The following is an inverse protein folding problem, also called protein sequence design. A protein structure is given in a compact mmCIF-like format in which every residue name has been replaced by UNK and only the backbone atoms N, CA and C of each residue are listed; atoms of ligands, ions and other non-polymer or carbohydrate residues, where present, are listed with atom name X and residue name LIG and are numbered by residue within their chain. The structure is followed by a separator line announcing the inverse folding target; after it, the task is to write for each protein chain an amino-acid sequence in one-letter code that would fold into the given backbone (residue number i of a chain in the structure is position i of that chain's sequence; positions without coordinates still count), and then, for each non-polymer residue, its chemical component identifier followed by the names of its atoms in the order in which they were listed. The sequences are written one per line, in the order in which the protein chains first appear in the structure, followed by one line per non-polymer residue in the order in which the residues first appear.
data_IF_020918135867
#
_entry.id   IF_020918135867
#
_cell.length_a   1.000
_cell.length_b   1.000
_cell.length_c   1.000
_cell.angle_alpha   90.00
_cell.angle_beta   90.00
_cell.angle_gamma   90.00
#
_symmetry.space_group_name_H-M   'P 1'
#
loop_
_entity.id
_entity.type
_entity.pdbx_description
1 polymer ?
#
# COMPACT_ATOMS: atom_id res chain seq x y z
N UNK A 1 8.28 28.69 -9.25
CA UNK A 1 6.86 28.96 -8.34
C UNK A 1 5.94 27.97 -8.34
N UNK A 2 5.32 27.40 -9.54
CA UNK A 2 4.12 26.43 -9.96
C UNK A 2 4.06 25.06 -9.02
N UNK A 3 5.34 24.19 -9.43
CA UNK A 3 5.61 22.98 -8.64
C UNK A 3 5.26 23.30 -6.44
N UNK A 4 6.13 24.19 -6.49
CA UNK A 4 5.71 24.31 -5.24
C UNK A 4 4.17 24.66 -4.81
N UNK A 5 3.54 25.84 -4.77
CA UNK A 5 2.06 25.80 -5.18
C UNK A 5 1.68 24.37 -5.21
N UNK A 6 1.49 23.51 -6.10
CA UNK A 6 1.07 22.47 -6.46
C UNK A 6 1.47 21.26 -5.23
N UNK A 7 2.61 21.36 -4.73
CA UNK A 7 2.86 20.97 -3.10
C UNK A 7 2.30 20.85 -1.76
N UNK A 8 2.05 22.47 -1.59
CA UNK A 8 1.85 23.15 -0.91
C UNK A 8 -0.21 22.62 -1.04
N UNK A 9 -0.52 22.41 -2.14
CA UNK A 9 -1.82 22.39 -2.48
C UNK A 9 -2.38 21.11 -2.07
N UNK A 10 -0.97 19.59 -2.25
CA UNK A 10 -0.82 18.78 -2.26
C UNK A 10 -1.37 18.26 -0.49
N UNK A 11 -0.25 19.49 0.17
CA UNK A 11 -0.15 18.78 1.86
C UNK A 11 -1.37 19.62 2.39
N UNK A 12 -1.99 20.79 1.76
CA UNK A 12 -3.17 21.09 2.62
C UNK A 12 -4.59 20.36 2.43
N UNK A 13 -4.56 19.47 1.32
CA UNK A 13 -5.39 18.75 1.04
C UNK A 13 -5.54 17.48 2.10
N UNK A 14 -3.92 16.88 2.45
CA UNK A 14 -3.43 15.71 3.44
C UNK A 14 -4.24 16.43 4.52
N UNK A 15 -3.79 17.69 5.11
CA UNK A 15 -4.21 18.28 6.30
C UNK A 15 -5.82 18.17 6.46
N UNK A 16 -6.87 18.58 5.33
CA UNK A 16 -8.29 18.59 5.35
C UNK A 16 -8.44 17.16 5.34
N UNK A 17 -8.12 16.39 5.18
CA UNK A 17 -8.29 14.87 5.22
C UNK A 17 -8.14 14.35 6.68
N UNK A 18 -6.86 14.81 7.36
CA UNK A 18 -6.54 14.37 8.86
C UNK A 18 -7.60 15.11 9.67
N UNK A 19 -8.53 16.27 9.49
CA UNK A 19 -9.29 16.87 10.19
C UNK A 19 -10.68 16.27 10.19
N UNK A 20 -11.08 15.06 9.32
CA UNK A 20 -11.88 14.26 9.14
C UNK A 20 -12.86 13.72 10.42
N UNK A 21 -14.04 13.87 10.41
CA UNK A 21 -14.62 12.87 11.77
C UNK A 21 -15.15 11.50 11.05
N UNK A 22 -14.27 10.49 11.16
CA UNK A 22 -14.94 9.63 10.94
C UNK A 22 -14.08 8.21 12.29
N UNK A 23 -14.96 7.55 11.77
CA UNK A 23 -14.67 6.50 13.28
C UNK A 23 -13.25 6.05 13.29
N UNK A 24 -12.48 6.02 12.01
CA UNK A 24 -11.13 5.66 11.47
C UNK A 24 -10.21 7.15 12.52
N UNK A 25 -10.78 8.37 12.42
CA UNK A 25 -10.36 9.40 12.94
C UNK A 25 -10.34 9.15 14.52
N UNK A 26 -11.10 8.91 15.18
CA UNK A 26 -11.16 8.65 16.54
C UNK A 26 -10.43 8.06 17.33
N UNK A 27 -9.77 6.96 16.65
CA UNK A 27 -8.89 5.96 16.88
C UNK A 27 -7.30 6.99 17.81
N UNK A 28 -6.88 6.38 18.61
CA UNK A 28 -5.65 6.65 18.82
C UNK A 28 -4.57 6.61 17.84
N UNK A 29 -4.03 8.05 17.54
CA UNK A 29 -2.65 7.52 16.57
C UNK A 29 -2.01 6.96 16.71
N UNK A 30 -1.21 6.50 18.06
CA UNK A 30 0.04 5.39 17.99
C UNK A 30 -0.76 4.47 18.05
N UNK A 31 -2.16 3.89 17.79
CA UNK A 31 -2.73 2.46 17.65
C UNK A 31 -2.81 2.22 16.51
N UNK A 32 -2.56 3.64 15.95
CA UNK A 32 -3.17 3.70 13.94
C UNK A 32 -1.46 3.62 13.53
N UNK A 33 -0.01 4.10 14.14
CA UNK A 33 0.58 4.04 13.65
C UNK A 33 1.44 2.50 13.59
N UNK A 34 1.58 1.52 15.40
CA UNK A 34 1.48 0.33 15.27
C UNK A 34 0.90 -0.58 14.71
N UNK A 35 -0.20 -0.04 14.34
CA UNK A 35 -0.67 -1.41 13.52
C UNK A 35 -0.63 -1.23 12.07
N UNK A 36 -0.17 0.04 11.20
CA UNK A 36 0.69 0.10 10.23
C UNK A 36 1.64 -0.69 10.50
N UNK A 37 3.04 -0.75 11.14
CA UNK A 37 3.67 -1.10 11.35
C UNK A 37 3.65 -2.49 10.70
N UNK A 38 2.77 -2.89 12.36
CA UNK A 38 2.35 -4.81 11.99
C UNK A 38 1.85 -4.95 10.60
N UNK A 39 1.31 -4.29 10.19
CA UNK A 39 0.72 -4.79 8.89
C UNK A 39 1.91 -5.06 7.70
N UNK A 40 2.69 -3.87 7.87
CA UNK A 40 3.61 -3.92 7.07
C UNK A 40 5.18 -5.06 6.79
N UNK A 41 5.18 -5.07 8.59
CA UNK A 41 6.24 -6.28 8.66
C UNK A 41 5.61 -7.56 8.78
N UNK A 42 3.90 -7.45 8.52
CA UNK A 42 3.10 -8.57 8.79
C UNK A 42 3.65 -9.19 6.85
N UNK A 43 2.99 -8.18 6.14
CA UNK A 43 3.25 -8.54 4.21
C UNK A 43 4.41 -8.81 3.99
N UNK A 44 5.66 -8.12 4.71
CA UNK A 44 6.93 -8.31 4.30
C UNK A 44 7.71 -9.48 4.60
N UNK A 45 6.61 -10.46 6.13
CA UNK A 45 7.01 -11.67 6.40
C UNK A 45 6.47 -12.74 5.31
N UNK A 46 5.63 -12.43 4.47
CA UNK A 46 4.94 -13.32 3.53
C UNK A 46 6.25 -13.78 2.23
N UNK A 47 6.51 -15.10 2.15
CA UNK A 47 7.39 -15.34 0.85
C UNK A 47 6.41 -14.50 -0.52
N UNK A 48 7.50 -14.57 -1.17
CA UNK A 48 7.35 -13.73 -2.34
C UNK A 48 6.77 -14.84 -3.27
N UNK A 49 6.39 -16.14 -3.02
CA UNK A 49 5.87 -16.50 -4.78
C UNK A 49 4.35 -17.03 -4.01
N UNK A 50 3.61 -16.72 -2.61
CA UNK A 50 2.43 -16.92 -2.08
C UNK A 50 1.68 -15.46 -2.32
N UNK A 51 2.04 -15.11 -3.41
CA UNK A 51 1.00 -13.58 -3.69
C UNK A 51 -0.40 -13.46 -3.31
N UNK A 52 -1.21 -14.93 -3.68
CA UNK A 52 -2.33 -15.51 -3.58
C UNK A 52 -3.01 -15.30 -1.88
N UNK A 53 -1.80 -15.54 -0.95
CA UNK A 53 -1.89 -15.35 0.32
C UNK A 53 -1.86 -13.93 0.92
N UNK A 54 -1.65 -12.96 0.39
CA UNK A 54 -1.77 -11.44 0.41
C UNK A 54 -2.88 -11.14 0.16
N UNK A 55 -3.50 -10.94 -0.79
CA UNK A 55 -4.75 -10.60 -1.43
C UNK A 55 -5.63 -10.10 -0.12
N UNK A 56 -5.70 -10.79 1.22
CA UNK A 56 -6.80 -10.45 2.44
C UNK A 56 -6.06 -9.35 3.04
N UNK A 57 -4.72 -9.04 2.66
CA UNK A 57 -4.04 -7.92 3.65
C UNK A 57 -4.26 -6.72 2.58
N UNK A 58 -4.59 -6.64 1.33
CA UNK A 58 -4.92 -5.73 0.81
C UNK A 58 -6.17 -5.17 1.30
N UNK A 59 -7.43 -5.76 1.74
CA UNK A 59 -8.70 -5.70 2.24
C UNK A 59 -8.25 -4.60 3.41
N UNK A 60 -7.49 -4.88 4.06
CA UNK A 60 -7.46 -3.53 5.51
C UNK A 60 -7.49 -2.40 4.98
N UNK A 61 -6.34 -2.38 4.02
CA UNK A 61 -6.23 0.02 4.13
C UNK A 61 -7.17 0.19 2.78
N UNK A 62 -7.63 -0.77 2.62
CA UNK A 62 -9.13 -0.45 1.31
C UNK A 62 -10.18 -0.11 2.65
N UNK A 63 -10.53 -1.05 3.59
CA UNK A 63 -11.47 -0.77 4.27
C UNK A 63 -11.37 0.12 5.33
N UNK A 64 -9.97 0.38 5.66
CA UNK A 64 -9.47 2.31 6.68
C UNK A 64 -9.79 3.07 5.13
N UNK A 65 -9.48 3.33 4.02
CA UNK A 65 -9.54 4.17 3.46
C UNK A 65 -10.57 4.59 3.45
N UNK A 66 -11.89 3.69 2.99
CA UNK A 66 -13.14 4.01 3.23
C UNK A 66 -13.92 4.56 4.03
N UNK A 67 -13.55 3.93 5.45
CA UNK A 67 -13.65 4.10 6.62
C UNK A 67 -13.90 5.80 7.26
N UNK A 68 -12.19 5.87 6.51
CA UNK A 68 -11.56 7.19 7.07
C UNK A 68 -11.94 8.62 5.66
N UNK A 69 -13.30 7.99 5.21
CA UNK A 69 -13.11 9.39 3.74
C UNK A 69 -12.66 9.31 3.42
N UNK A 70 -11.64 8.80 2.85
CA UNK A 70 -10.55 8.94 1.52
C UNK A 70 -11.11 8.58 0.69
N UNK A 71 -11.16 9.92 -0.76
CA UNK A 71 -11.40 9.57 -1.97
C UNK A 71 -10.38 8.43 -2.96
N UNK A 72 -10.99 7.52 -3.68
CA UNK A 72 -10.36 6.82 -3.80
C UNK A 72 -9.44 6.85 -5.35
N UNK A 73 -9.70 7.99 -5.78
CA UNK A 73 -8.66 8.79 -6.86
C UNK A 73 -7.68 9.36 -6.51
N UNK A 74 -7.95 10.21 -5.28
CA UNK A 74 -6.66 11.04 -4.23
C UNK A 74 -5.71 9.28 -4.22
N UNK A 75 -6.24 8.48 -3.75
CA UNK A 75 -5.35 7.45 -3.56
C UNK A 75 -4.54 6.96 -5.04
N UNK A 76 -5.51 6.88 -5.68
CA UNK A 76 -5.16 5.85 -6.64
C UNK A 76 -3.94 6.85 -7.31
N UNK A 77 -3.89 8.38 -7.41
CA UNK A 77 -2.84 9.43 -8.25
C UNK A 77 -1.47 9.32 -6.97
N UNK A 78 -1.46 9.06 -5.82
CA UNK A 78 -0.31 8.85 -5.23
C UNK A 78 0.28 7.40 -5.55
N UNK A 79 -0.64 6.78 -5.08
CA UNK A 79 -0.11 4.83 -6.34
C UNK A 79 0.57 4.75 -7.54
N UNK A 80 -0.10 5.65 -8.24
CA UNK A 80 0.18 6.04 -9.53
C UNK A 80 1.87 6.77 -9.56
N UNK A 81 2.11 7.39 -8.31
CA UNK A 81 3.71 8.10 -8.73
C UNK A 81 4.28 6.75 -7.99
N UNK A 82 4.03 5.92 -7.46
CA UNK A 82 5.36 4.56 -6.94
C UNK A 82 4.94 3.95 -7.40
N UNK A 83 4.02 3.31 -8.29
CA UNK A 83 3.83 2.22 -9.32
C UNK A 83 5.14 2.33 -10.45
N UNK A 84 5.37 3.15 -11.32
CA UNK A 84 7.21 3.09 -11.68
C UNK A 84 8.17 2.52 -10.82
N UNK A 85 7.93 3.04 -9.95
CA UNK A 85 9.27 1.69 -9.05
C UNK A 85 8.91 0.53 -8.70
N UNK A 86 7.62 0.20 -8.25
CA UNK A 86 7.13 -0.80 -7.90
C UNK A 86 7.03 -1.53 -9.09
N UNK A 87 6.68 -1.41 -10.30
CA UNK A 87 7.01 -1.82 -11.45
C UNK A 87 8.58 -2.38 -11.44
N UNK A 88 9.60 -1.49 -11.97
CA UNK A 88 10.93 -1.77 -11.83
C UNK A 88 11.55 -2.91 -11.26
N UNK A 89 10.68 -2.77 -9.99
CA UNK A 89 11.18 -3.91 -9.24
C UNK A 89 10.70 -5.22 -9.40
N UNK A 90 9.41 -5.13 -9.51
CA UNK A 90 8.83 -6.69 -9.99
C UNK A 90 8.41 -7.06 -11.10
N UNK A 91 8.83 -6.60 -12.06
CA UNK A 91 8.68 -7.08 -13.89
C UNK A 91 9.80 -8.05 -13.88
N UNK A 92 11.09 -7.80 -13.61
CA UNK A 92 12.07 -8.90 -13.71
C UNK A 92 12.43 -9.70 -12.56
N UNK A 93 11.00 -10.00 -12.00
CA UNK A 93 11.06 -11.03 -10.72
C UNK A 93 10.67 -12.02 -11.03
N UNK A 94 9.73 -12.58 -12.39
CA UNK A 94 10.05 -14.08 -12.96
C UNK A 94 11.39 -13.98 -13.39
N UNK A 95 11.75 -13.67 -14.50
CA UNK A 95 13.37 -13.65 -14.59
C UNK A 95 14.56 -13.92 -13.84
N UNK A 96 14.71 -13.56 -12.47
CA UNK A 96 15.50 -14.19 -11.76
C UNK A 96 14.70 -14.84 -10.64
N UNK A 97 13.56 -15.04 -10.55
CA UNK A 97 12.66 -16.14 -9.18
C UNK A 97 12.55 -17.63 -10.16
N UNK A 98 13.43 -18.09 -10.86
CA UNK A 98 13.15 -19.40 -11.64
C UNK A 98 12.92 -20.47 -10.14
N UNK A 99 12.18 -19.80 -9.43
CA UNK A 99 11.50 -21.38 -9.09
C UNK A 99 11.19 -22.79 -9.73
N UNK A 100 11.60 -24.07 -9.53
CA UNK A 100 11.16 -25.02 -10.27
C UNK A 100 9.59 -24.94 -10.01
N UNK A 101 8.83 -24.48 -11.04
CA UNK A 101 7.33 -24.67 -10.47
C UNK A 101 7.30 -26.05 -11.28
N UNK A 102 8.00 -27.00 -11.76
CA UNK A 102 7.19 -28.36 -12.16
C UNK A 102 8.70 -29.00 -12.33
N UNK A 103 9.25 -29.61 -11.75
CA UNK A 103 9.67 -30.94 -12.20
C UNK A 103 9.40 -32.35 -12.42
N UNK A 104 10.19 -32.41 -14.10
CA UNK A 104 9.54 -33.80 -14.79
C UNK A 104 10.98 -34.71 -14.46
N UNK A 105 10.68 -35.81 -13.60
CA UNK A 105 11.64 -36.66 -13.73
C UNK A 105 12.09 -37.53 -12.61
N UNK A 106 12.27 -38.95 -12.50
CA UNK A 106 12.15 -39.79 -11.59
C UNK A 106 13.61 -39.64 -10.13
N UNK A 107 12.88 -40.30 -9.16
CA UNK A 107 13.90 -39.96 -7.95
C UNK A 107 14.90 -41.15 -8.07
#
# INVERSE_FOLDING_TARGET
MADLQRALLGLGRLDELARGESPVHRIDPRAKVATGLFFAAAVVSFDRTTVAALMPYAFFPVYLARRGGVPIGFLARRLAVAMPFALAVALPNPFFDRAEVFRVGPV
#
